data_IF_321075089471
#
_entry.id   IF_321075089471
#
_cell.length_a   1.000
_cell.length_b   1.000
_cell.length_c   1.000
_cell.angle_alpha   90.00
_cell.angle_beta   90.00
_cell.angle_gamma   90.00
#
_symmetry.space_group_name_H-M   'P 1'
#
loop_
_entity.id
_entity.type
_entity.pdbx_description
1 polymer ?
#
# COMPACT_ATOMS: atom_id res chain seq x y z
N UNK A 1 14.72 38.43 -5.92
CA UNK A 1 14.23 37.64 -7.06
C UNK A 1 15.18 36.57 -7.26
N UNK A 2 14.73 35.13 -6.05
CA UNK A 2 15.29 34.26 -6.09
C UNK A 2 13.53 33.20 -7.03
N UNK A 3 14.41 32.85 -8.09
CA UNK A 3 13.52 32.08 -9.07
C UNK A 3 13.45 30.81 -9.01
N UNK A 4 11.67 29.97 -8.17
CA UNK A 4 11.65 28.72 -8.81
C UNK A 4 12.50 27.58 -8.33
N UNK A 5 12.21 27.28 -7.25
CA UNK A 5 12.89 25.57 -7.10
C UNK A 5 11.39 24.81 -7.42
N UNK A 6 11.71 24.63 -8.65
CA UNK A 6 10.15 23.51 -9.49
C UNK A 6 10.80 22.25 -8.46
N UNK A 7 9.31 22.00 -8.47
CA UNK A 7 9.45 20.98 -7.12
C UNK A 7 9.25 19.92 -8.33
N UNK A 8 10.71 18.69 -8.84
CA UNK A 8 10.57 17.89 -10.01
C UNK A 8 10.40 16.56 -9.01
N UNK A 9 9.32 16.62 -8.18
CA UNK A 9 8.75 15.32 -8.23
C UNK A 9 8.17 14.42 -8.90
N UNK A 10 8.53 13.37 -9.50
CA UNK A 10 7.85 12.29 -10.37
C UNK A 10 6.52 11.85 -9.49
N UNK A 11 5.76 11.62 -10.80
CA UNK A 11 4.37 10.79 -9.95
C UNK A 11 5.19 9.53 -8.94
N UNK A 12 6.14 8.45 -9.13
CA UNK A 12 6.56 7.88 -9.41
C UNK A 12 7.90 8.13 -7.96
N UNK A 13 8.15 9.14 -7.69
CA UNK A 13 8.73 9.98 -6.34
C UNK A 13 7.48 9.27 -5.27
N UNK A 14 6.78 10.39 -5.56
CA UNK A 14 5.46 10.34 -4.50
C UNK A 14 4.90 9.27 -4.03
N UNK A 15 5.16 8.01 -5.17
CA UNK A 15 4.63 6.84 -5.16
C UNK A 15 5.31 5.90 -3.74
N UNK A 16 7.12 6.25 -3.88
CA UNK A 16 8.05 5.51 -3.42
C UNK A 16 8.22 6.35 -1.58
N UNK A 17 7.73 7.37 -1.79
CA UNK A 17 7.53 9.17 -0.50
C UNK A 17 6.36 8.35 -0.01
N UNK A 18 5.58 7.49 -0.58
CA UNK A 18 4.34 6.96 0.12
C UNK A 18 4.40 6.02 0.69
N UNK A 19 5.37 5.30 0.19
CA UNK A 19 5.72 3.72 0.58
C UNK A 19 6.80 3.84 1.61
N UNK A 20 7.86 4.73 1.78
CA UNK A 20 8.90 5.06 2.65
C UNK A 20 8.23 5.19 4.25
N UNK A 21 6.67 6.13 4.02
CA UNK A 21 6.19 6.76 5.03
C UNK A 21 5.31 5.76 5.62
N UNK A 22 4.65 4.41 4.95
CA UNK A 22 4.33 3.51 5.97
C UNK A 22 5.41 2.80 6.40
N UNK A 23 6.34 2.59 5.76
CA UNK A 23 7.54 1.60 6.57
C UNK A 23 7.94 2.36 7.98
N UNK A 24 8.26 3.29 7.98
CA UNK A 24 8.35 4.33 9.45
C UNK A 24 6.82 4.50 9.58
N UNK A 25 5.60 4.73 9.46
CA UNK A 25 4.75 4.50 10.76
C UNK A 25 5.13 3.12 10.98
N UNK A 26 4.68 1.85 10.33
CA UNK A 26 5.26 0.67 10.96
C UNK A 26 6.20 0.82 12.29
N UNK A 27 7.43 0.98 11.85
CA UNK A 27 8.47 0.89 12.71
C UNK A 27 8.30 1.64 13.89
N UNK A 28 8.03 2.95 13.75
CA UNK A 28 7.84 3.83 15.19
C UNK A 28 7.03 2.98 16.14
N UNK A 29 5.69 2.31 15.88
CA UNK A 29 4.90 1.14 15.85
C UNK A 29 5.43 0.23 17.11
N UNK A 30 6.10 -0.47 16.55
CA UNK A 30 7.03 -2.11 16.83
C UNK A 30 8.01 -1.66 17.38
N UNK A 31 8.58 -0.17 17.62
CA UNK A 31 9.89 -0.11 18.67
C UNK A 31 9.33 -0.19 20.17
N UNK A 32 10.47 -0.53 20.70
CA UNK A 32 10.68 -0.95 22.27
C UNK A 32 10.00 0.42 23.19
N UNK A 33 10.10 1.90 23.09
CA UNK A 33 9.91 2.41 23.31
C UNK A 33 8.93 2.96 23.71
N UNK A 34 7.48 2.78 22.98
CA UNK A 34 6.37 2.72 23.51
C UNK A 34 6.29 1.95 24.49
N UNK A 35 6.09 2.40 26.18
CA UNK A 35 5.47 1.66 27.14
C UNK A 35 4.54 1.73 27.49
N UNK A 36 3.55 1.98 26.89
CA UNK A 36 2.12 1.75 26.24
C UNK A 36 2.09 0.20 25.44
N UNK A 37 1.79 -0.92 25.72
CA UNK A 37 1.17 -1.76 24.65
C UNK A 37 0.07 -1.41 23.74
N UNK A 38 0.44 -0.70 22.63
CA UNK A 38 -0.02 -0.69 21.24
C UNK A 38 -0.52 -2.04 21.19
N UNK A 39 -1.01 -3.06 21.16
CA UNK A 39 -1.98 -4.08 20.71
C UNK A 39 -1.63 -3.90 18.97
N UNK A 40 -0.58 -3.54 17.97
CA UNK A 40 -0.65 -3.10 16.75
C UNK A 40 -0.25 -4.66 16.35
N UNK A 41 -1.03 -5.36 15.66
CA UNK A 41 -1.04 -6.53 14.96
C UNK A 41 -1.04 -6.14 13.24
N UNK A 42 -1.29 -7.59 13.14
CA UNK A 42 -1.33 -6.89 11.03
C UNK A 42 -2.06 -6.57 10.54
N UNK A 43 -3.46 -6.10 11.51
CA UNK A 43 -4.80 -5.37 11.08
C UNK A 43 -4.52 -4.11 11.02
N UNK A 44 -3.93 -3.72 11.27
CA UNK A 44 -3.30 -1.98 12.36
C UNK A 44 -2.41 -1.75 10.96
N UNK A 45 -1.20 -2.41 10.95
CA UNK A 45 -0.73 -2.39 9.47
C UNK A 45 -1.13 -2.90 8.24
N UNK A 46 -2.18 -3.55 8.30
CA UNK A 46 -3.04 -3.15 6.73
C UNK A 46 -3.96 -2.24 6.85
N UNK A 47 -4.40 -1.23 8.20
CA UNK A 47 -5.28 -0.20 7.48
C UNK A 47 -4.19 1.23 7.37
N UNK A 48 -2.81 1.19 8.20
CA UNK A 48 -2.06 2.66 7.92
C UNK A 48 -1.93 2.11 6.47
N UNK A 49 -1.68 0.86 5.63
CA UNK A 49 -1.00 0.86 4.53
C UNK A 49 -2.28 1.30 3.34
N UNK A 50 -3.37 0.75 3.47
CA UNK A 50 -4.58 0.88 2.61
C UNK A 50 -4.74 2.32 3.07
N UNK A 51 -4.59 2.75 4.19
CA UNK A 51 -5.40 4.41 4.44
C UNK A 51 -4.37 5.24 3.26
N UNK A 52 -2.59 5.23 3.56
CA UNK A 52 -2.09 5.91 2.76
C UNK A 52 -2.18 5.89 1.35
N UNK A 53 -2.22 4.32 1.24
CA UNK A 53 -2.50 4.23 -0.65
C UNK A 53 -3.77 4.60 -1.02
N UNK A 54 -4.82 5.15 -0.38
CA UNK A 54 -6.12 5.43 -0.46
C UNK A 54 -5.82 7.22 -0.65
N UNK A 55 -5.51 7.69 -0.20
CA UNK A 55 -4.78 9.09 0.15
C UNK A 55 -4.33 9.56 -0.92
N UNK A 56 -2.97 8.84 -1.21
CA UNK A 56 -2.02 8.56 -2.53
C UNK A 56 -2.99 8.49 -4.10
N UNK A 57 -3.69 7.62 -3.91
CA UNK A 57 -4.64 7.33 -5.24
C UNK A 57 -5.46 8.51 -5.20
N UNK A 58 -6.19 9.39 -4.19
CA UNK A 58 -6.97 10.22 -4.47
C UNK A 58 -5.54 11.17 -4.48
N UNK A 59 -4.77 11.72 -4.78
CA UNK A 59 -4.01 12.63 -4.37
C UNK A 59 -3.65 12.96 -6.05
N UNK A 60 -3.19 11.56 -6.63
CA UNK A 60 -2.82 11.53 -7.81
C UNK A 60 -3.69 10.95 -9.01
N UNK A 61 -5.19 10.79 -8.72
CA UNK A 61 -6.01 10.58 -9.44
C UNK A 61 -6.33 9.12 -10.38
N UNK A 62 -5.54 8.37 -9.36
CA UNK A 62 -5.67 7.02 -9.88
C UNK A 62 -6.82 6.37 -9.13
N UNK A 63 -7.76 5.58 -9.88
CA UNK A 63 -8.82 5.23 -9.88
C UNK A 63 -8.90 3.72 -8.84
N UNK A 64 -9.08 3.54 -7.50
CA UNK A 64 -8.92 2.37 -6.85
C UNK A 64 -10.06 1.51 -7.02
N UNK A 65 -11.14 2.09 -7.93
CA UNK A 65 -12.16 0.67 -8.25
C UNK A 65 -11.79 -0.12 -9.67
N UNK A 66 -10.75 0.80 -10.38
CA UNK A 66 -10.24 0.40 -11.78
C UNK A 66 -8.82 -1.22 -11.07
N UNK A 67 -8.09 -0.72 -10.04
CA UNK A 67 -7.28 -1.24 -9.60
C UNK A 67 -7.95 -2.39 -9.05
N UNK A 68 -9.33 -2.58 -8.04
CA UNK A 68 -9.58 -3.48 -7.81
C UNK A 68 -10.54 -4.41 -8.89
N UNK A 69 -10.98 -3.90 -9.99
CA UNK A 69 -11.62 -4.65 -11.14
C UNK A 69 -10.34 -5.56 -11.91
N UNK A 70 -9.44 -4.98 -12.04
CA UNK A 70 -7.98 -5.34 -12.75
C UNK A 70 -7.51 -6.68 -11.50
N UNK A 71 -7.38 -6.63 -9.97
CA UNK A 71 -7.39 -7.31 -9.88
C UNK A 71 -8.05 -8.27 -9.74
N UNK A 72 -9.71 -8.51 -9.35
CA UNK A 72 -10.53 -9.56 -9.74
C UNK A 72 -10.31 -10.33 -11.25
N UNK A 73 -10.28 -9.36 -11.85
CA UNK A 73 -9.74 -10.18 -13.25
C UNK A 73 -8.71 -10.85 -13.43
N UNK A 74 -7.45 -10.07 -12.64
CA UNK A 74 -6.24 -11.16 -12.52
C UNK A 74 -6.33 -12.56 -11.57
N UNK A 75 -7.35 -12.44 -10.45
CA UNK A 75 -7.39 -13.54 -9.82
C UNK A 75 -9.07 -14.69 -9.99
N UNK A 76 -9.67 -13.98 -11.42
CA UNK A 76 -10.06 -14.73 -11.96
C UNK A 76 -9.66 -15.79 -13.39
N UNK A 77 -8.69 -15.45 -13.66
CA UNK A 77 -8.01 -16.11 -14.81
C UNK A 77 -7.34 -17.01 -14.73
N UNK A 78 -7.95 -18.15 -15.96
CA UNK A 78 -7.11 -19.27 -15.75
C UNK A 78 -6.00 -19.39 -15.99
N UNK A 79 -5.27 -18.15 -16.45
CA UNK A 79 -3.42 -18.58 -16.56
C UNK A 79 -3.02 -17.83 -15.85
N UNK A 80 -2.18 -18.69 -14.72
CA UNK A 80 -1.23 -18.05 -14.07
C UNK A 80 0.07 -17.53 -14.61
N UNK A 81 -0.10 -16.53 -15.69
CA UNK A 81 0.85 -15.91 -16.32
C UNK A 81 0.92 -14.21 -16.75
N UNK A 82 1.01 -14.01 -15.49
CA UNK A 82 1.84 -12.17 -15.99
C UNK A 82 1.78 -10.69 -15.98
N UNK A 83 1.49 -10.63 -14.55
CA UNK A 83 1.89 -9.44 -13.53
C UNK A 83 2.43 -10.08 -12.36
N UNK A 84 3.86 -10.32 -12.33
CA UNK A 84 4.37 -11.50 -11.46
C UNK A 84 4.05 -12.24 -10.43
N UNK A 85 4.49 -13.48 -10.63
CA UNK A 85 3.85 -14.59 -9.67
C UNK A 85 3.53 -13.76 -8.03
N UNK A 86 2.39 -13.20 -8.03
CA UNK A 86 2.21 -12.51 -6.32
C UNK A 86 2.26 -13.69 -5.40
N UNK A 87 3.68 -14.44 -5.65
CA UNK A 87 2.79 -15.35 -4.68
C UNK A 87 3.33 -14.30 -2.91
N UNK A 88 2.88 -14.23 -2.35
CA UNK A 88 2.81 -14.33 -0.74
C UNK A 88 3.44 -15.62 -0.16
N UNK A 89 4.40 -15.34 0.23
CA UNK A 89 5.25 -16.88 1.00
C UNK A 89 4.29 -17.56 1.88
N UNK A 90 4.02 -18.62 2.04
CA UNK A 90 2.92 -20.09 1.78
C UNK A 90 2.44 -20.23 3.24
N UNK A 91 3.13 -19.57 4.38
CA UNK A 91 3.51 -19.65 6.20
C UNK A 91 3.65 -18.50 6.13
N UNK A 92 1.91 -18.25 7.07
CA UNK A 92 2.07 -16.86 7.99
C UNK A 92 2.08 -17.36 9.17
N UNK A 93 3.21 -16.63 10.24
CA UNK A 93 3.34 -16.95 11.42
C UNK A 93 2.24 -16.31 12.21
N UNK A 94 1.68 -17.20 12.54
CA UNK A 94 -0.21 -16.62 13.26
C UNK A 94 0.47 -15.88 14.26
N UNK A 95 1.54 -15.94 15.16
CA UNK A 95 2.09 -15.55 16.54
C UNK A 95 2.76 -14.18 16.01
N UNK A 96 3.39 -13.87 14.97
CA UNK A 96 3.84 -12.81 14.80
C UNK A 96 3.17 -12.01 13.26
N UNK A 97 1.80 -11.43 13.89
CA UNK A 97 1.89 -10.83 12.64
C UNK A 97 1.97 -9.69 11.63
N UNK A 98 2.95 -8.44 12.78
CA UNK A 98 3.76 -7.08 12.34
C UNK A 98 4.89 -8.16 11.34
N UNK A 99 5.86 -9.19 11.80
CA UNK A 99 6.66 -9.72 11.39
C UNK A 99 6.13 -10.54 9.72
N UNK A 100 4.80 -11.04 9.92
CA UNK A 100 4.55 -11.32 8.56
C UNK A 100 4.00 -9.99 7.37
N UNK A 101 3.51 -9.06 8.14
CA UNK A 101 3.39 -7.46 7.54
C UNK A 101 4.60 -7.11 7.19
N UNK A 102 6.04 -7.10 7.53
CA UNK A 102 6.92 -6.28 7.27
C UNK A 102 7.36 -7.16 5.97
N UNK A 103 7.49 -8.80 5.76
CA UNK A 103 7.62 -9.50 5.17
C UNK A 103 6.75 -9.23 3.60
N UNK A 104 5.91 -8.76 4.02
CA UNK A 104 5.02 -8.60 2.98
C UNK A 104 5.45 -7.47 2.19
N UNK A 105 5.80 -6.13 3.25
CA UNK A 105 6.43 -5.30 2.46
C UNK A 105 7.70 -5.11 1.69
N UNK A 106 8.70 -6.27 2.33
CA UNK A 106 9.72 -7.06 1.66
C UNK A 106 9.65 -7.47 0.07
N UNK A 107 8.27 -8.13 0.10
CA UNK A 107 8.05 -8.83 -1.19
C UNK A 107 7.93 -7.88 -2.18
N UNK A 108 6.59 -6.40 -2.03
CA UNK A 108 6.12 -5.30 -2.91
C UNK A 108 7.42 -4.97 -2.86
N UNK A 109 8.72 -4.25 -2.52
CA UNK A 109 10.15 -3.92 -2.99
C UNK A 109 10.74 -4.78 -3.67
N UNK A 110 11.06 -6.03 -3.68
CA UNK A 110 11.24 -6.64 -4.55
C UNK A 110 10.40 -7.39 -5.67
N UNK A 111 9.44 -7.05 -5.94
CA UNK A 111 8.80 -7.46 -7.00
C UNK A 111 8.44 -5.75 -7.53
N UNK A 112 8.98 -4.56 -7.15
CA UNK A 112 8.73 -3.23 -7.76
C UNK A 112 10.66 -3.08 -8.51
N UNK A 113 11.65 -3.38 -7.62
CA UNK A 113 12.89 -3.75 -7.73
C UNK A 113 12.78 -4.57 -9.57
N UNK A 114 11.96 -5.69 -9.36
CA UNK A 114 11.84 -6.61 -10.37
C UNK A 114 11.34 -6.63 -11.66
N UNK A 115 10.36 -5.32 -11.58
CA UNK A 115 9.49 -4.59 -12.52
C UNK A 115 10.64 -3.77 -13.26
N UNK A 116 10.73 -2.72 -12.51
CA UNK A 116 11.94 -1.60 -12.45
C UNK A 116 13.28 -2.22 -13.88
N UNK A 117 14.01 -3.45 -13.22
CA UNK A 117 14.87 -4.29 -13.76
C UNK A 117 14.25 -4.60 -14.78
N UNK A 118 13.00 -5.38 -15.25
CA UNK A 118 12.41 -5.71 -16.15
C UNK A 118 11.97 -4.67 -17.52
N UNK A 119 11.68 -3.83 -16.97
CA UNK A 119 11.47 -2.48 -17.77
C UNK A 119 12.85 -1.75 -18.27
N UNK A 120 14.00 -1.53 -17.71
CA UNK A 120 15.08 -1.43 -18.30
C UNK A 120 15.33 -2.03 -19.47
N UNK A 121 14.98 -3.58 -19.78
CA UNK A 121 15.09 -4.44 -20.85
C UNK A 121 14.57 -4.82 -21.75
N UNK A 122 13.15 -3.76 -21.76
CA UNK A 122 12.11 -4.04 -22.27
C UNK A 122 11.85 -3.01 -22.64
N UNK A 123 10.23 -3.07 -23.79
CA UNK A 123 9.35 -2.10 -24.12
C UNK A 123 8.62 -1.87 -23.48
N UNK A 124 8.24 -2.02 -21.72
CA UNK A 124 7.38 -1.49 -20.80
C UNK A 124 7.77 -0.45 -20.28
N UNK A 125 6.99 0.05 -19.63
CA UNK A 125 6.87 1.16 -19.15
C UNK A 125 7.28 0.87 -17.54
N UNK A 126 8.21 1.62 -16.59
CA UNK A 126 7.82 1.20 -14.86
C UNK A 126 6.81 2.70 -14.81
N UNK A 127 5.79 2.43 -14.41
CA UNK A 127 5.27 3.72 -14.37
C UNK A 127 4.00 3.72 -12.83
N UNK A 128 4.02 4.73 -12.50
CA UNK A 128 3.39 5.01 -11.22
C UNK A 128 1.95 3.80 -11.08
N UNK A 129 1.18 3.90 -12.04
CA UNK A 129 -0.07 3.01 -12.02
C UNK A 129 0.15 1.11 -12.00
N UNK A 130 1.23 1.27 -12.68
CA UNK A 130 1.29 -0.47 -12.32
C UNK A 130 2.36 -0.82 -11.01
N UNK A 131 3.07 0.09 -10.39
CA UNK A 131 3.84 -0.06 -8.66
C UNK A 131 2.51 0.44 -8.13
N UNK A 132 1.32 0.62 -8.40
CA UNK A 132 0.01 1.06 -6.78
C UNK A 132 -0.60 -0.38 -7.08
N UNK A 133 -0.98 -0.83 -8.72
CA UNK A 133 -1.36 -2.51 -8.88
C UNK A 133 -0.52 -3.06 -8.33
N UNK A 134 0.37 -2.99 -8.19
CA UNK A 134 1.46 -3.68 -7.78
C UNK A 134 1.26 -3.97 -5.78
N UNK A 135 1.71 -3.08 -5.47
CA UNK A 135 1.32 -2.87 -3.83
C UNK A 135 0.16 -3.10 -3.52
N UNK A 136 -1.21 -2.80 -4.05
CA UNK A 136 -2.67 -3.19 -4.00
C UNK A 136 -3.00 -4.63 -3.97
N UNK A 137 -2.29 -5.24 -5.48
CA UNK A 137 -2.48 -6.96 -5.43
C UNK A 137 -2.15 -7.34 -4.04
N UNK A 138 -0.45 -7.25 -3.30
CA UNK A 138 0.12 -7.97 -2.83
C UNK A 138 -0.45 -7.54 -1.51
N UNK A 139 -1.30 -5.99 -0.31
CA UNK A 139 -2.12 -5.94 0.44
C UNK A 139 -3.04 -6.62 0.27
N UNK A 140 -3.97 -6.79 -0.48
CA UNK A 140 -5.27 -7.13 -1.31
C UNK A 140 -5.18 -8.62 -1.04
N UNK A 141 -4.01 -9.44 -1.16
CA UNK A 141 -3.85 -11.18 -1.70
C UNK A 141 -3.71 -11.47 0.50
N UNK A 142 -2.90 -10.45 1.10
CA UNK A 142 -2.53 -11.03 2.31
C UNK A 142 -3.88 -10.95 3.18
N UNK A 143 -5.31 -9.64 2.78
CA UNK A 143 -6.37 -9.80 3.63
C UNK A 143 -6.73 -10.99 3.29
N UNK A 144 -6.63 -11.82 2.18
CA UNK A 144 -7.21 -13.28 1.85
C UNK A 144 -6.82 -13.94 2.55
N UNK A 145 -5.51 -14.32 2.53
CA UNK A 145 -4.70 -15.18 3.42
C UNK A 145 -5.17 -15.24 4.80
N UNK A 146 -4.97 -13.88 5.57
CA UNK A 146 -5.26 -13.35 6.95
C UNK A 146 -6.58 -14.01 7.10
N UNK A 147 -7.86 -14.11 6.25
CA UNK A 147 -9.13 -14.36 6.48
C UNK A 147 -9.40 -12.00 6.90
N UNK A 148 -8.72 -11.47 6.54
CA UNK A 148 -9.38 -9.90 6.83
C UNK A 148 -10.49 -9.55 6.13
N UNK A 149 -11.55 -9.64 6.61
CA UNK A 149 -12.85 -8.26 6.14
C UNK A 149 -12.22 -7.46 5.43
N UNK A 150 -12.27 -7.71 3.54
CA UNK A 150 -11.64 -6.51 3.13
C UNK A 150 -12.70 -5.45 2.98
N UNK A 151 -14.16 -5.43 2.98
CA UNK A 151 -14.85 -4.84 2.90
C UNK A 151 -14.79 -3.69 4.44
N UNK A 152 -14.87 -4.42 5.24
CA UNK A 152 -15.20 -3.27 6.25
C UNK A 152 -14.01 -2.71 6.75
N UNK A 153 -12.66 -3.16 6.07
CA UNK A 153 -11.48 -2.57 6.47
C UNK A 153 -11.90 -1.69 5.18
N UNK A 154 -11.91 -1.10 4.32
CA UNK A 154 -11.87 0.18 3.45
C UNK A 154 -13.29 1.09 4.14
N UNK A 155 -14.15 0.47 4.71
CA UNK A 155 -15.34 1.24 5.00
C UNK A 155 -15.42 2.27 6.28
N UNK A 156 -13.96 1.20 6.93
CA UNK A 156 -13.27 1.84 8.34
C UNK A 156 -12.42 2.94 8.13
N UNK A 157 -11.27 2.64 7.00
CA UNK A 157 -10.86 3.58 6.21
C UNK A 157 -11.78 4.67 6.06
N UNK A 158 -12.42 4.68 5.43
CA UNK A 158 -13.83 5.58 4.59
C UNK A 158 -14.24 6.43 5.61
N UNK A 159 -14.38 6.02 6.68
CA UNK A 159 -14.96 6.89 7.69
C UNK A 159 -14.16 7.28 8.35
N UNK A 160 -12.65 7.35 8.63
CA UNK A 160 -11.76 7.80 9.67
C UNK A 160 -11.33 9.18 8.44
N UNK A 161 -11.02 8.89 7.61
CA UNK A 161 -10.92 9.60 6.18
C UNK A 161 -11.63 10.68 5.90
N UNK A 162 -12.88 10.58 5.91
CA UNK A 162 -14.49 11.14 5.89
C UNK A 162 -14.42 12.14 7.44
N UNK A 163 -14.00 11.47 8.47
CA UNK A 163 -14.39 12.82 10.21
C UNK A 163 -12.98 13.19 9.37
N UNK A 164 -11.21 13.11 9.64
CA UNK A 164 -10.76 14.34 9.31
C UNK A 164 -11.10 15.31 8.28
N UNK A 165 -11.79 15.32 7.35
CA UNK A 165 -11.86 15.92 6.26
C UNK A 165 -12.74 17.17 6.85
N UNK A 166 -14.63 16.29 8.24
CA UNK A 166 -14.88 17.02 8.75
C UNK A 166 -13.67 18.29 9.54
N UNK A 167 -13.15 17.59 10.51
CA UNK A 167 -12.18 18.53 11.48
C UNK A 167 -11.72 19.54 10.60
N UNK A 168 -10.73 19.56 9.64
CA UNK A 168 -10.22 20.04 8.66
C UNK A 168 -11.35 21.25 8.35
N UNK A 169 -12.76 21.03 7.84
CA UNK A 169 -13.32 22.01 7.31
C UNK A 169 -14.26 22.52 8.70
N UNK A 170 -13.91 22.95 9.86
CA UNK A 170 -14.40 23.00 10.62
C UNK A 170 -13.35 23.95 11.94
N UNK A 171 -12.80 24.69 11.21
CA UNK A 171 -11.73 26.01 12.11
C UNK A 171 -12.73 26.49 13.21
N UNK A 172 -12.24 26.40 14.45
CA UNK A 172 -12.80 26.49 15.81
C UNK A 172 -13.01 28.22 15.53
N UNK A 173 -14.23 28.73 15.72
CA UNK A 173 -14.76 29.98 15.44
C UNK A 173 -14.22 31.10 16.72
#
# INVERSE_FOLDING_TARGET
MGQSDSNNQTPLDGFFDMLDAIEEDISHLVSDENEETTEIGGYECLFISFSNLRLYCESSGIDLEQIEDQYQALRDSPNEHKVGNLKIDEELDTNNEVLNFCKLMEQIENSLSALEKRCENSEEIFDEWTCVFIMYSYLRKYCEKGQVDFENLQQEISNLHSEMEKDEKSPEI
#
